data_IF_563974943562
#
_entry.id   IF_563974943562
#
_cell.length_a   1.000
_cell.length_b   1.000
_cell.length_c   1.000
_cell.angle_alpha   90.00
_cell.angle_beta   90.00
_cell.angle_gamma   90.00
#
_symmetry.space_group_name_H-M   'P 1'
#
loop_
_entity.id
_entity.type
_entity.pdbx_description
1 polymer ?
#
# COMPACT_ATOMS: atom_id res chain seq x y z
N UNK A 1 -7.13 45.07 48.79
CA UNK A 1 -8.17 44.85 47.47
C UNK A 1 -6.83 44.56 46.53
N UNK A 2 -6.45 43.53 45.87
CA UNK A 2 -5.32 43.47 45.33
C UNK A 2 -5.17 42.19 44.64
N UNK A 3 -5.35 42.20 43.30
CA UNK A 3 -5.00 40.94 42.36
C UNK A 3 -4.44 40.26 42.31
N UNK A 4 -4.93 38.33 42.33
CA UNK A 4 -3.94 37.68 42.40
C UNK A 4 -4.16 36.75 40.80
N UNK A 5 -2.55 37.39 40.44
CA UNK A 5 -2.68 36.75 38.93
C UNK A 5 -2.68 35.42 38.76
N UNK A 6 -3.20 34.78 37.97
CA UNK A 6 -3.09 33.33 37.51
C UNK A 6 -2.61 33.45 36.12
N UNK A 7 -1.68 32.47 36.18
CA UNK A 7 -0.65 32.16 35.20
C UNK A 7 -1.31 31.30 34.50
N UNK A 8 -2.13 31.22 33.52
CA UNK A 8 -2.57 29.73 33.00
C UNK A 8 -1.85 29.45 31.70
N UNK A 9 -0.87 28.31 31.79
CA UNK A 9 -0.01 28.41 30.81
C UNK A 9 -1.19 27.26 29.50
N UNK A 10 -1.63 27.88 28.87
CA UNK A 10 -2.35 27.05 27.87
C UNK A 10 -1.37 26.11 27.23
N UNK A 11 -1.22 24.69 27.79
CA UNK A 11 -0.36 23.88 26.66
C UNK A 11 -1.39 23.67 25.37
N UNK A 12 -1.07 24.24 24.58
CA UNK A 12 -1.34 23.74 22.81
C UNK A 12 -0.63 22.16 22.73
N UNK A 13 -1.73 21.51 22.64
CA UNK A 13 -1.83 20.44 22.39
C UNK A 13 -1.98 20.45 20.38
N UNK A 14 -0.42 20.59 19.77
CA UNK A 14 -0.76 20.02 18.31
C UNK A 14 -0.36 18.79 18.00
N UNK A 15 -2.08 18.52 18.04
CA UNK A 15 -2.02 17.43 17.22
C UNK A 15 -2.97 17.63 16.22
N UNK A 16 -2.90 17.64 14.73
CA UNK A 16 -2.67 16.38 14.07
C UNK A 16 -2.52 16.90 12.58
N UNK A 17 -1.36 16.55 12.29
CA UNK A 17 -0.52 16.95 10.91
C UNK A 17 -1.16 15.97 10.12
N UNK A 18 -2.41 15.97 9.11
CA UNK A 18 -2.98 15.12 8.23
C UNK A 18 -1.85 15.23 6.93
N UNK A 19 -0.78 14.11 7.53
CA UNK A 19 0.00 14.22 6.27
C UNK A 19 -0.08 13.83 5.11
N UNK A 20 0.14 14.72 4.11
CA UNK A 20 -0.75 14.53 2.33
C UNK A 20 -0.66 13.52 2.15
N UNK A 21 -1.15 13.09 1.58
CA UNK A 21 -1.44 11.05 0.61
C UNK A 21 -0.96 11.24 -0.31
N UNK A 22 0.92 11.45 -0.60
CA UNK A 22 1.38 11.44 -1.78
C UNK A 22 2.13 10.28 -1.31
N UNK A 23 1.98 8.89 -1.83
CA UNK A 23 2.46 7.76 -1.66
C UNK A 23 3.78 7.37 -2.87
N UNK A 24 5.37 6.70 -2.38
CA UNK A 24 5.70 6.35 -3.79
C UNK A 24 4.96 5.32 -4.18
N UNK A 25 5.03 5.00 -5.27
CA UNK A 25 4.73 3.92 -6.20
C UNK A 25 5.92 3.14 -7.17
N UNK A 26 5.93 1.84 -6.79
CA UNK A 26 6.71 0.81 -7.57
C UNK A 26 5.80 -0.35 -8.05
N UNK A 27 6.48 -0.20 -9.64
CA UNK A 27 5.50 -1.34 -10.62
C UNK A 27 6.96 -2.68 -10.82
N UNK A 28 5.67 -3.19 -11.15
CA UNK A 28 5.99 -4.86 -11.20
C UNK A 28 7.31 -5.32 -12.65
N UNK A 29 8.09 -3.86 -13.19
CA UNK A 29 9.07 -4.11 -13.91
C UNK A 29 10.29 -3.35 -13.06
N UNK A 30 9.83 -2.93 -11.98
CA UNK A 30 10.80 -1.92 -11.12
C UNK A 30 11.01 -0.29 -11.01
N UNK A 31 10.38 0.48 -11.90
CA UNK A 31 10.56 1.68 -12.08
C UNK A 31 9.53 2.04 -10.69
N UNK A 32 10.23 3.50 -10.63
CA UNK A 32 8.98 3.91 -9.69
C UNK A 32 8.44 5.58 -10.25
N UNK A 33 7.61 5.63 -9.46
CA UNK A 33 6.62 7.11 -9.71
C UNK A 33 6.19 7.37 -8.11
N UNK A 34 4.69 8.12 -8.44
CA UNK A 34 4.28 8.57 -7.16
C UNK A 34 2.78 8.54 -7.48
N UNK A 35 2.10 8.45 -6.55
CA UNK A 35 0.77 8.80 -6.84
C UNK A 35 -0.03 9.67 -5.52
N UNK A 36 -1.27 9.40 -5.21
CA UNK A 36 -1.75 9.68 -4.12
C UNK A 36 -3.31 8.97 -3.48
N UNK A 37 -3.07 8.56 -2.22
CA UNK A 37 -4.03 8.07 -1.77
C UNK A 37 -5.19 8.46 -1.21
N UNK A 38 -6.36 8.10 -1.03
CA UNK A 38 -7.88 8.51 -0.48
C UNK A 38 -8.34 7.28 -0.08
N UNK A 39 -9.24 8.25 0.45
CA UNK A 39 -10.25 6.74 1.24
C UNK A 39 -11.28 6.87 0.90
N UNK A 40 -12.76 5.61 0.17
CA UNK A 40 -13.61 6.26 -0.85
C UNK A 40 -14.19 4.81 0.30
N UNK A 41 -15.76 4.76 0.95
CA UNK A 41 -17.01 4.03 1.09
C UNK A 41 -16.04 2.66 1.74
N UNK A 42 -15.22 2.82 2.83
CA UNK A 42 -14.40 1.91 3.51
C UNK A 42 -13.04 1.16 2.98
N UNK A 43 -12.69 1.61 1.27
CA UNK A 43 -11.49 1.13 0.94
C UNK A 43 -10.45 2.25 0.51
N UNK A 44 -9.41 1.87 0.53
CA UNK A 44 -8.32 2.63 0.58
C UNK A 44 -7.79 2.69 -0.88
N UNK A 45 -7.72 3.55 -2.18
CA UNK A 45 -7.13 3.87 -3.16
C UNK A 45 -6.27 4.51 -3.23
N UNK A 46 -5.07 4.37 -4.61
CA UNK A 46 -4.46 5.18 -4.95
C UNK A 46 -4.67 5.28 -6.50
N UNK A 47 -4.55 7.10 -6.97
CA UNK A 47 -4.73 7.07 -7.96
C UNK A 47 -3.09 7.31 -8.24
N UNK A 48 -2.63 7.12 -9.29
CA UNK A 48 -1.16 7.36 -10.49
C UNK A 48 -1.64 7.83 -11.91
N UNK A 49 -0.66 8.12 -12.43
CA UNK A 49 -0.54 7.54 -14.00
C UNK A 49 -0.64 6.32 -14.20
N UNK A 50 -0.71 5.94 -15.66
CA UNK A 50 -0.88 4.66 -15.96
C UNK A 50 0.14 4.41 -16.40
N UNK A 51 1.40 4.58 -17.00
CA UNK A 51 2.82 4.64 -17.48
C UNK A 51 3.12 4.05 -16.25
N UNK A 52 2.72 4.60 -14.68
CA UNK A 52 3.34 4.57 -13.23
C UNK A 52 3.13 3.46 -13.16
N UNK A 53 2.12 2.63 -13.40
CA UNK A 53 1.42 1.32 -12.56
C UNK A 53 2.23 0.33 -13.82
N UNK A 54 2.35 0.51 -14.79
CA UNK A 54 3.11 -0.49 -15.50
C UNK A 54 1.96 -1.41 -16.27
N UNK A 55 2.72 -2.41 -16.97
CA UNK A 55 1.59 -3.43 -17.56
C UNK A 55 0.82 -4.35 -16.64
N UNK A 56 1.58 -4.45 -15.73
CA UNK A 56 1.08 -5.51 -14.08
C UNK A 56 0.45 -5.10 -13.22
N UNK A 57 -0.40 -6.07 -13.06
CA UNK A 57 -1.79 -5.81 -12.44
C UNK A 57 -1.55 -5.49 -10.80
N UNK A 58 -0.61 -5.55 -10.31
CA UNK A 58 0.05 -5.05 -9.22
C UNK A 58 1.17 -4.08 -8.77
N UNK A 59 0.89 -3.06 -8.08
CA UNK A 59 2.11 -2.20 -7.76
C UNK A 59 2.44 -2.32 -6.00
N UNK A 60 4.29 -1.99 -5.48
CA UNK A 60 4.04 -1.92 -4.28
C UNK A 60 3.72 0.13 -4.05
N UNK A 61 2.82 0.10 -3.03
CA UNK A 61 2.90 0.99 -2.47
C UNK A 61 2.88 1.60 -1.05
N UNK A 62 3.93 2.95 -0.65
CA UNK A 62 4.85 2.85 0.40
C UNK A 62 4.37 4.49 0.62
N UNK A 63 3.91 4.75 1.98
CA UNK A 63 3.52 6.10 2.75
C UNK A 63 4.68 7.04 3.05
N UNK A 64 4.39 8.38 3.57
CA UNK A 64 5.32 9.48 4.17
C UNK A 64 5.34 8.60 5.22
N UNK A 65 6.61 8.67 6.29
CA UNK A 65 7.40 8.97 7.24
C UNK A 65 6.09 8.78 8.43
N UNK A 66 6.00 7.80 9.54
CA UNK A 66 6.59 6.20 9.37
C UNK A 66 5.96 5.54 8.91
N UNK A 67 7.18 5.12 7.35
CA UNK A 67 6.74 4.43 6.39
C UNK A 67 5.83 2.87 6.43
N UNK A 68 4.85 3.06 6.18
CA UNK A 68 4.16 1.54 5.50
C UNK A 68 4.33 1.31 4.15
N UNK A 69 4.27 -0.06 4.21
CA UNK A 69 3.92 -0.63 3.28
C UNK A 69 3.28 -1.61 2.84
N UNK A 70 2.10 -1.34 1.50
CA UNK A 70 1.41 -1.99 1.12
C UNK A 70 1.45 -2.85 -0.34
N UNK A 71 0.32 -2.97 -0.69
CA UNK A 71 -0.06 -3.45 -2.43
C UNK A 71 -0.84 -2.73 -2.25
N UNK A 72 -0.90 -2.93 -4.04
CA UNK A 72 -1.85 -1.85 -4.88
C UNK A 72 -2.62 -2.99 -6.08
N UNK A 73 -3.59 -3.30 -6.15
CA UNK A 73 -3.93 -4.17 -7.41
C UNK A 73 -4.86 -3.01 -8.69
N UNK A 74 -3.81 -2.92 -9.71
CA UNK A 74 -4.16 -2.21 -10.65
C UNK A 74 -5.32 -2.00 -11.50
N UNK A 75 -5.95 -0.72 -11.31
CA UNK A 75 -7.22 -0.97 -12.70
C UNK A 75 -7.05 0.28 -13.21
N UNK A 76 -7.29 0.18 -14.94
CA UNK A 76 -6.72 1.19 -15.61
C UNK A 76 -8.27 1.20 -16.49
N UNK A 77 -9.52 1.21 -15.72
CA UNK A 77 -10.65 1.19 -17.03
C UNK A 77 -10.64 2.90 -17.63
N UNK A 78 -9.82 3.73 -17.47
CA UNK A 78 -10.35 4.76 -18.13
C UNK A 78 -10.19 4.69 -19.68
N UNK A 79 -10.47 6.28 -20.49
CA UNK A 79 -10.37 6.15 -22.32
C UNK A 79 -8.85 5.71 -22.41
N UNK A 80 -9.10 5.75 -23.83
CA UNK A 80 -7.71 5.26 -24.18
C UNK A 80 -7.21 7.36 -24.55
N UNK A 81 -5.53 7.34 -24.29
CA UNK A 81 -4.92 8.63 -24.37
C UNK A 81 -4.81 9.39 -22.93
N UNK A 82 -6.16 8.62 -21.92
CA UNK A 82 -6.31 9.03 -20.36
C UNK A 82 -5.10 8.50 -19.64
N UNK A 83 -3.87 9.28 -19.38
CA UNK A 83 -2.52 8.48 -18.77
C UNK A 83 -3.10 8.61 -17.26
N UNK A 84 -3.82 7.71 -16.54
CA UNK A 84 -4.59 7.90 -15.38
C UNK A 84 -5.03 6.11 -14.89
N UNK A 85 -4.60 5.54 -13.68
CA UNK A 85 -4.61 4.43 -13.04
C UNK A 85 -5.33 4.78 -11.30
N UNK A 86 -5.64 3.72 -10.93
CA UNK A 86 -6.27 3.40 -9.75
C UNK A 86 -6.04 2.20 -9.04
N UNK A 87 -5.22 2.26 -7.79
CA UNK A 87 -5.13 0.73 -7.20
C UNK A 87 -6.15 0.94 -6.15
N UNK A 88 -6.25 -0.34 -5.85
CA UNK A 88 -6.60 -0.91 -4.55
C UNK A 88 -5.77 -1.06 -3.87
N UNK A 89 -5.95 -0.75 -2.72
CA UNK A 89 -4.44 -0.46 -1.81
C UNK A 89 -4.69 -1.24 -0.85
N UNK A 90 -4.10 -2.32 0.02
CA UNK A 90 -3.86 -3.43 0.67
C UNK A 90 -2.69 -2.67 1.96
N UNK A 91 -2.81 -3.71 2.68
CA UNK A 91 -1.61 -3.90 3.79
C UNK A 91 -0.92 -2.42 4.30
N UNK A 92 -1.89 -1.30 4.01
CA UNK A 92 -1.65 -0.01 5.06
C UNK A 92 -2.55 -0.05 5.72
N UNK A 93 -2.70 0.82 6.77
CA UNK A 93 -3.32 0.68 7.84
C UNK A 93 -4.60 2.43 7.54
N UNK A 94 -5.97 1.86 8.22
CA UNK A 94 -6.95 2.92 7.55
C UNK A 94 -6.61 4.32 7.82
N UNK A 95 -6.15 4.61 9.26
CA UNK A 95 -5.63 5.84 9.53
C UNK A 95 -4.56 6.93 8.46
N UNK A 96 -3.92 5.93 7.86
CA UNK A 96 -3.08 6.38 7.02
C UNK A 96 -3.87 6.57 5.55
N UNK A 97 -5.26 6.40 5.63
CA UNK A 97 -5.92 6.50 4.36
C UNK A 97 -7.38 7.15 4.29
N UNK A 98 -6.77 8.97 4.61
CA UNK A 98 -7.73 9.94 5.56
C UNK A 98 -8.32 11.20 4.47
N UNK A 99 -7.43 11.08 3.27
CA UNK A 99 -8.13 11.97 2.06
C UNK A 99 -9.05 11.70 1.59
N UNK A 100 -9.93 12.64 1.09
CA UNK A 100 -11.52 12.41 0.41
C UNK A 100 -11.45 12.56 -1.29
N UNK A 101 -11.86 12.05 -2.44
CA UNK A 101 -11.98 11.95 -3.22
C UNK A 101 -12.14 13.91 -3.89
N UNK A 102 -13.25 14.05 -2.78
CA UNK A 102 -13.68 15.22 -2.84
C UNK A 102 -12.54 16.22 -2.52
N UNK A 103 -11.76 16.20 -2.05
CA UNK A 103 -10.50 17.44 -2.10
C UNK A 103 -9.63 17.48 -3.22
N UNK A 104 -9.84 17.01 -4.26
CA UNK A 104 -9.58 16.97 -6.11
C UNK A 104 -10.50 18.09 -6.59
N UNK A 105 -11.20 18.82 -5.36
CA UNK A 105 -12.45 19.58 -5.86
C UNK A 105 -11.87 21.42 -5.86
N UNK A 106 -11.16 22.03 -6.85
CA UNK A 106 -10.52 22.93 -6.71
C UNK A 106 -11.29 24.03 -6.38
N UNK A 107 -11.05 25.35 -5.26
CA UNK A 107 -12.14 26.23 -4.93
C UNK A 107 -11.24 27.12 -6.45
N UNK A 108 -11.78 28.44 -6.31
CA UNK A 108 -11.50 29.73 -6.88
C UNK A 108 -9.99 30.19 -7.15
N UNK A 109 -9.58 29.95 -5.56
CA UNK A 109 -8.52 30.32 -5.52
C UNK A 109 -7.28 29.34 -6.18
N UNK A 110 -7.66 27.66 -5.73
CA UNK A 110 -6.49 26.81 -6.28
C UNK A 110 -6.20 27.16 -7.88
N UNK A 111 -7.93 27.23 -8.42
CA UNK A 111 -7.85 27.48 -9.71
C UNK A 111 -7.51 28.78 -10.48
N UNK A 112 -6.75 29.61 -10.04
CA UNK A 112 -5.94 31.01 -10.06
C UNK A 112 -4.34 30.93 -9.61
N UNK A 113 -4.53 30.31 -8.88
CA UNK A 113 -2.24 30.51 -7.98
C UNK A 113 -2.10 30.28 -9.17
N UNK A 114 -0.92 31.03 -8.96
CA UNK A 114 0.03 31.30 -9.78
C UNK A 114 1.35 30.64 -9.27
N UNK A 115 1.36 30.24 -8.04
CA UNK A 115 2.53 29.53 -7.39
C UNK A 115 2.19 28.16 -6.49
N UNK A 116 2.40 27.06 -6.25
CA UNK A 116 2.01 26.13 -5.91
C UNK A 116 3.19 25.17 -5.37
N UNK A 117 3.40 24.02 -4.94
CA UNK A 117 4.12 22.94 -4.44
C UNK A 117 4.23 21.74 -4.83
N UNK A 118 5.08 21.21 -5.62
CA UNK A 118 5.33 19.77 -5.94
C UNK A 118 5.50 18.74 -4.68
N UNK A 119 4.50 17.70 -4.58
CA UNK A 119 5.11 17.24 -3.12
C UNK A 119 5.47 15.70 -3.87
N UNK A 120 6.64 15.69 -3.14
CA UNK A 120 7.45 14.17 -3.10
C UNK A 120 7.62 13.19 -2.33
N UNK A 121 7.82 12.00 -2.03
CA UNK A 121 8.79 11.51 -1.12
C UNK A 121 9.90 11.04 -1.37
N UNK A 122 11.05 11.16 -0.58
CA UNK A 122 12.57 10.68 -0.24
C UNK A 122 12.62 9.28 -0.45
N UNK A 123 13.27 8.25 -0.63
CA UNK A 123 13.50 6.84 -0.77
C UNK A 123 13.30 6.61 1.08
N UNK A 124 13.40 7.57 2.36
CA UNK A 124 13.25 7.36 3.74
C UNK A 124 12.01 7.62 3.84
N UNK A 125 10.91 7.92 2.43
CA UNK A 125 9.51 8.17 3.22
C UNK A 125 9.20 10.00 3.68
N UNK A 126 10.64 10.69 3.79
CA UNK A 126 10.34 12.03 4.05
C UNK A 126 9.52 12.55 2.93
N UNK A 127 8.97 13.91 3.51
CA UNK A 127 7.80 14.78 2.30
C UNK A 127 9.00 15.50 1.98
N UNK A 128 9.23 15.84 0.62
CA UNK A 128 10.07 17.10 0.02
C UNK A 128 8.64 17.62 -0.79
N UNK A 129 8.82 19.63 -0.26
CA UNK A 129 7.89 20.02 -1.49
C UNK A 129 9.11 20.69 -2.23
N UNK A 130 8.87 21.06 -3.81
CA UNK A 130 9.23 21.86 -4.37
C UNK A 130 8.26 22.56 -4.86
N UNK A 131 8.46 24.01 -4.62
CA UNK A 131 8.16 25.17 -5.28
C UNK A 131 7.96 25.04 -6.58
N UNK A 132 6.53 25.38 -7.30
CA UNK A 132 6.38 25.44 -8.33
C UNK A 132 5.80 26.72 -8.91
N UNK A 133 6.16 27.55 -10.22
CA UNK A 133 5.51 28.51 -10.64
C UNK A 133 4.42 28.10 -12.08
N UNK A 134 3.52 28.38 -12.09
CA UNK A 134 2.25 27.74 -13.12
C UNK A 134 2.52 28.80 -14.18
N UNK A 135 2.39 28.05 -15.49
CA UNK A 135 3.03 29.07 -16.52
C UNK A 135 1.52 29.08 -17.27
N UNK A 136 1.27 27.78 -17.51
CA UNK A 136 -0.01 27.76 -18.59
C UNK A 136 -1.37 26.92 -17.60
N UNK A 137 -1.81 27.15 -17.94
CA UNK A 137 -3.85 26.34 -17.64
C UNK A 137 -4.17 25.81 -18.91
N UNK A 138 -4.19 24.94 -19.61
CA UNK A 138 -5.36 24.57 -20.41
C UNK A 138 -6.68 24.13 -20.28
N UNK A 139 -7.75 23.40 -20.56
CA UNK A 139 -8.59 22.41 -20.54
C UNK A 139 -8.00 21.59 -19.51
N UNK A 140 -7.63 20.18 -20.00
CA UNK A 140 -7.30 19.29 -19.61
C UNK A 140 -5.91 19.30 -18.13
N UNK A 141 -4.88 20.06 -18.94
CA UNK A 141 -3.47 20.37 -18.29
C UNK A 141 -3.11 21.33 -17.51
N UNK A 142 -2.24 21.76 -16.27
CA UNK A 142 -1.80 22.44 -16.50
C UNK A 142 -0.05 22.46 -16.34
N UNK A 143 0.57 23.56 -16.50
CA UNK A 143 2.55 23.24 -16.86
C UNK A 143 2.65 24.28 -16.16
N UNK A 144 3.78 23.81 -15.18
CA UNK A 144 4.13 24.23 -14.08
C UNK A 144 6.07 24.00 -14.02
N UNK A 145 6.68 25.10 -14.19
CA UNK A 145 8.06 25.43 -13.37
C UNK A 145 8.48 24.89 -12.55
N UNK A 146 9.58 24.38 -12.18
CA UNK A 146 9.92 24.25 -10.88
C UNK A 146 11.06 25.75 -10.83
N UNK A 147 11.12 26.16 -9.47
CA UNK A 147 12.18 27.17 -9.23
C UNK A 147 12.92 27.02 -8.41
N UNK A 148 14.12 27.19 -7.84
CA UNK A 148 14.91 27.45 -6.91
C UNK A 148 16.60 26.39 -7.66
N UNK A 149 16.64 26.05 -8.85
CA UNK A 149 17.42 25.15 -9.69
C UNK A 149 17.74 24.07 -8.90
N UNK A 150 16.41 23.43 -8.96
CA UNK A 150 15.93 21.87 -8.75
C UNK A 150 15.11 21.49 -9.95
N UNK A 151 15.32 20.35 -10.36
CA UNK A 151 15.11 19.38 -11.48
C UNK A 151 14.04 18.36 -11.19
N UNK A 152 13.67 18.26 -12.12
CA UNK A 152 12.60 17.38 -12.38
C UNK A 152 13.16 15.75 -12.93
N UNK A 153 13.61 14.89 -12.17
CA UNK A 153 14.46 14.02 -12.06
C UNK A 153 13.30 12.83 -12.84
N UNK A 154 13.53 11.73 -13.56
CA UNK A 154 12.48 10.64 -14.11
C UNK A 154 12.09 10.00 -12.55
N UNK A 155 11.02 9.78 -12.89
CA UNK A 155 10.26 9.25 -11.01
C UNK A 155 9.41 10.03 -10.54
N UNK A 156 9.57 11.53 -10.95
CA UNK A 156 8.55 12.04 -10.39
C UNK A 156 6.88 12.47 -10.96
N UNK A 157 6.74 11.35 -12.14
CA UNK A 157 5.25 11.38 -12.53
C UNK A 157 4.78 10.65 -11.67
N UNK A 158 2.93 11.43 -11.35
CA UNK A 158 1.94 10.39 -10.12
C UNK A 158 2.32 11.90 -8.81
N UNK A 159 3.63 12.28 -8.92
CA UNK A 159 3.77 13.58 -7.94
C UNK A 159 2.17 14.67 -7.91
N UNK A 160 2.06 15.07 -6.91
CA UNK A 160 1.11 16.10 -7.37
C UNK A 160 1.27 17.95 -7.04
N UNK A 161 1.16 18.15 -7.34
CA UNK A 161 1.36 19.66 -7.23
C UNK A 161 -0.06 20.50 -5.99
N UNK A 162 0.57 21.25 -4.95
CA UNK A 162 -0.09 21.91 -3.95
C UNK A 162 -0.56 22.90 -4.49
N UNK A 163 -1.43 23.96 -3.53
CA UNK A 163 -1.84 25.44 -3.48
C UNK A 163 -1.72 25.24 -1.93
N UNK A 164 -0.99 25.47 -1.05
CA UNK A 164 -1.49 25.00 0.54
C UNK A 164 -1.32 23.61 0.93
N UNK A 165 -3.17 23.04 1.39
CA UNK A 165 -3.61 21.27 0.66
C UNK A 165 -3.99 21.05 -0.33
N UNK A 166 -4.38 22.09 -1.08
CA UNK A 166 -5.53 22.12 -2.23
C UNK A 166 -4.75 21.44 -3.49
N UNK A 167 -4.56 19.70 -3.50
CA UNK A 167 -4.37 19.08 -4.91
C UNK A 167 -4.67 20.45 -5.98
N UNK A 168 -4.51 20.62 -7.10
CA UNK A 168 -4.38 21.31 -7.89
C UNK A 168 -4.07 20.29 -9.38
N UNK A 169 -3.27 19.37 -9.42
CA UNK A 169 -3.06 18.49 -10.82
C UNK A 169 -1.65 17.06 -9.94
N UNK A 170 -2.15 16.15 -10.94
CA UNK A 170 -0.77 15.08 -11.10
C UNK A 170 0.33 15.33 -11.61
N UNK A 171 1.47 15.47 -11.46
CA UNK A 171 2.84 15.39 -12.62
C UNK A 171 1.93 14.21 -13.66
N UNK A 172 2.38 13.99 -15.10
CA UNK A 172 2.51 13.17 -15.63
C UNK A 172 3.35 12.58 -16.46
N UNK A 173 3.42 13.94 -17.24
CA UNK A 173 5.09 14.39 -18.51
C UNK A 173 5.49 15.21 -18.17
N UNK A 174 6.81 15.37 -18.43
CA UNK A 174 7.71 16.36 -18.54
C UNK A 174 8.12 16.75 -19.81
N UNK A 175 8.38 18.01 -20.52
CA UNK A 175 8.89 18.47 -21.49
C UNK A 175 10.35 18.52 -21.51
N UNK A 176 11.09 19.23 -20.42
CA UNK A 176 12.43 19.17 -19.90
C UNK A 176 12.59 19.39 -18.63
N UNK A 177 13.62 18.93 -17.81
CA UNK A 177 14.03 18.80 -16.50
C UNK A 177 13.13 20.17 -15.87
N UNK A 178 13.05 20.94 -16.03
CA UNK A 178 12.58 22.21 -15.60
C UNK A 178 10.91 22.48 -15.80
N UNK A 179 10.35 21.68 -16.42
CA UNK A 179 8.78 21.86 -16.60
C UNK A 179 8.57 20.87 -15.95
N UNK A 180 7.12 20.05 -15.85
CA UNK A 180 6.36 19.31 -15.63
C UNK A 180 5.04 19.84 -16.32
N UNK A 181 4.33 18.70 -16.79
CA UNK A 181 2.88 19.00 -17.44
C UNK A 181 1.87 17.71 -16.45
N UNK A 182 0.71 18.81 -15.75
CA UNK A 182 0.21 18.26 -14.78
C UNK A 182 -1.18 17.69 -15.77
N UNK A 183 -2.02 16.88 -15.37
CA UNK A 183 -3.67 16.25 -15.07
C UNK A 183 -4.09 17.30 -14.15
N UNK A 184 -5.08 17.95 -14.52
CA UNK A 184 -5.70 18.74 -13.46
C UNK A 184 -6.37 18.08 -12.50
N UNK A 185 -6.47 18.32 -11.42
CA UNK A 185 -7.37 17.62 -10.05
C UNK A 185 -8.86 17.40 -10.57
N UNK A 186 -9.32 18.48 -11.33
CA UNK A 186 -10.87 18.29 -11.76
C UNK A 186 -10.99 17.09 -12.75
N UNK A 187 -10.05 16.72 -13.81
CA UNK A 187 -10.14 16.27 -14.38
C UNK A 187 -9.91 14.46 -13.88
N UNK A 188 -9.14 14.64 -13.15
CA UNK A 188 -8.92 13.11 -12.31
C UNK A 188 -9.96 13.05 -11.45
N UNK A 189 -10.47 14.15 -10.63
CA UNK A 189 -11.83 13.41 -9.89
C UNK A 189 -13.40 13.16 -11.53
N UNK A 190 -12.88 14.00 -11.90
CA UNK A 190 -14.77 13.18 -13.24
C UNK A 190 -14.68 11.91 -13.30
N UNK A 191 -13.45 11.44 -13.85
CA UNK A 191 -12.93 10.12 -13.89
C UNK A 191 -12.92 8.94 -12.82
N UNK A 192 -12.26 9.60 -11.61
CA UNK A 192 -12.33 8.48 -10.61
C UNK A 192 -13.77 8.69 -10.01
N UNK A 193 -14.66 9.71 -10.11
CA UNK A 193 -16.22 9.50 -9.59
C UNK A 193 -16.81 9.10 -10.27
N UNK A 194 -16.88 8.77 -12.08
CA UNK A 194 -17.75 8.01 -12.29
C UNK A 194 -17.35 6.88 -12.29
N UNK A 195 -16.44 6.29 -12.66
CA UNK A 195 -15.65 4.72 -12.10
C UNK A 195 -16.16 4.30 -11.07
N UNK A 196 -15.89 5.23 -9.77
CA UNK A 196 -16.39 4.68 -8.21
C UNK A 196 -17.52 4.45 -8.46
N UNK A 197 -18.62 5.71 -8.56
CA UNK A 197 -20.19 5.49 -8.92
C UNK A 197 -20.78 3.94 -9.69
N UNK A 198 -19.79 3.79 -10.78
CA UNK A 198 -20.22 2.33 -11.75
C UNK A 198 -19.96 1.21 -10.75
N UNK A 199 -18.77 1.17 -10.37
CA UNK A 199 -18.22 -0.29 -9.79
C UNK A 199 -17.26 -0.03 -8.84
N UNK A 200 -16.90 1.24 -8.22
CA UNK A 200 -16.40 0.94 -7.20
C UNK A 200 -16.65 0.09 -5.98
N UNK A 201 -17.78 -0.10 -5.68
CA UNK A 201 -18.99 -1.05 -4.94
C UNK A 201 -18.07 -2.85 -5.62
N UNK A 202 -17.81 -2.88 -6.12
CA UNK A 202 -17.55 -4.33 -6.97
C UNK A 202 -15.81 -4.91 -6.10
N UNK A 203 -15.13 -3.42 -6.13
CA UNK A 203 -14.16 -3.50 -5.51
C UNK A 203 -14.09 -3.21 -3.51
N UNK A 204 -15.04 -2.86 -3.34
CA UNK A 204 -15.45 -2.36 -1.63
C UNK A 204 -14.59 -3.55 -0.91
N UNK A 205 -13.40 -3.10 0.49
CA UNK A 205 -13.33 -4.48 1.05
C UNK A 205 -14.93 -4.94 1.68
N UNK A 206 -14.59 -6.16 2.06
CA UNK A 206 -15.95 -6.53 2.08
C UNK A 206 -16.39 -6.64 3.75
N UNK A 207 -17.76 -5.58 3.76
CA UNK A 207 -18.51 -5.20 5.24
C UNK A 207 -18.11 -6.59 5.73
N UNK A 208 -17.71 -6.27 7.36
CA UNK A 208 -17.65 -7.60 8.18
C UNK A 208 -19.56 -8.99 7.88
N UNK A 209 -20.11 -8.08 7.31
CA UNK A 209 -21.49 -8.87 6.91
C UNK A 209 -22.19 -9.29 5.89
N UNK A 210 -20.85 -9.81 4.78
CA UNK A 210 -21.21 -10.47 3.76
C UNK A 210 -20.79 -11.94 3.75
N UNK A 211 -22.13 -12.56 3.71
CA UNK A 211 -21.92 -13.78 3.64
C UNK A 211 -21.64 -14.12 2.00
N UNK A 212 -20.58 -14.70 1.88
CA UNK A 212 -20.28 -15.38 0.65
C UNK A 212 -20.75 -16.72 0.34
N UNK A 213 -21.33 -16.85 -0.63
CA UNK A 213 -21.87 -18.32 -1.30
C UNK A 213 -20.19 -19.33 -1.15
N UNK A 214 -20.76 -20.38 -0.71
CA UNK A 214 -19.87 -21.65 -0.18
C UNK A 214 -19.04 -21.59 -1.98
N UNK A 215 -17.54 -21.32 -1.59
CA UNK A 215 -16.11 -21.27 -3.08
C UNK A 215 -16.34 -22.40 -2.55
N UNK A 216 -16.09 -23.66 -3.91
CA UNK A 216 -15.79 -24.89 -3.94
C UNK A 216 -14.63 -25.34 -3.10
N UNK A 217 -14.72 -26.30 -2.48
CA UNK A 217 -13.59 -26.34 -1.20
C UNK A 217 -12.87 -27.13 -1.46
N UNK A 218 -12.62 -28.10 -2.55
CA UNK A 218 -11.63 -28.67 -3.25
C UNK A 218 -10.56 -28.74 -3.64
N UNK A 219 -9.81 -27.55 -3.91
CA UNK A 219 -8.53 -27.50 -4.96
C UNK A 219 -7.01 -27.27 -4.48
N UNK A 220 -7.03 -26.65 -3.23
CA UNK A 220 -5.79 -26.86 -2.76
C UNK A 220 -6.24 -27.06 -1.03
N UNK A 221 -5.62 -28.68 -0.54
CA UNK A 221 -5.81 -28.66 0.46
C UNK A 221 -5.69 -27.86 1.58
N UNK A 222 -6.68 -27.57 2.90
CA UNK A 222 -6.38 -27.00 4.15
C UNK A 222 -7.30 -25.70 4.28
N UNK A 223 -7.52 -25.16 5.33
CA UNK A 223 -8.48 -24.16 5.12
C UNK A 223 -8.17 -22.78 4.55
N UNK A 224 -9.19 -22.14 3.90
CA UNK A 224 -8.69 -20.78 3.09
C UNK A 224 -8.15 -19.58 4.41
N UNK A 225 -7.11 -19.41 3.92
CA UNK A 225 -6.44 -18.60 4.24
C UNK A 225 -6.56 -16.97 3.20
N UNK A 226 -6.28 -15.86 3.97
CA UNK A 226 -6.32 -14.71 3.29
C UNK A 226 -5.35 -13.85 4.02
N UNK A 227 -4.41 -13.33 3.10
CA UNK A 227 -3.12 -12.30 4.19
C UNK A 227 -3.96 -11.05 4.74
N UNK A 228 -3.71 -10.60 5.65
CA UNK A 228 -4.63 -9.52 6.40
C UNK A 228 -3.37 -8.47 5.96
N UNK A 229 -1.62 -8.71 6.55
CA UNK A 229 -0.99 -7.75 6.38
C UNK A 229 0.47 -8.46 6.16
N UNK A 230 1.92 -7.78 6.11
CA UNK A 230 2.95 -7.70 5.66
C UNK A 230 4.26 -6.79 6.38
N UNK A 231 4.66 -7.18 7.39
CA UNK A 231 5.46 -5.91 7.99
C UNK A 231 7.23 -5.53 6.91
N UNK A 232 6.63 -6.55 5.43
CA UNK A 232 8.01 -6.28 5.10
C UNK A 232 7.40 -5.88 3.20
N UNK A 233 7.98 -5.52 2.61
CA UNK A 233 7.94 -5.44 1.01
C UNK A 233 8.18 -6.82 0.40
N UNK A 234 7.31 -6.58 -1.15
CA UNK A 234 8.08 -7.58 -1.53
C UNK A 234 9.23 -7.22 -2.54
N UNK A 235 10.59 -7.87 -2.90
CA UNK A 235 11.18 -7.09 -4.15
C UNK A 235 10.54 -6.39 -5.13
N UNK A 236 9.54 -6.75 -5.61
CA UNK A 236 8.59 -6.89 -6.43
C UNK A 236 7.80 -7.27 -6.47
N UNK A 237 6.57 -6.40 -7.14
CA UNK A 237 4.74 -6.26 -6.86
C UNK A 237 4.54 -7.67 -7.77
N UNK A 238 5.02 -8.32 -8.31
CA UNK A 238 4.54 -9.91 -8.68
C UNK A 238 5.10 -10.74 -7.68
N UNK A 239 5.80 -10.62 -6.75
CA UNK A 239 5.93 -11.32 -5.62
C UNK A 239 5.49 -11.20 -4.51
N UNK A 240 4.13 -11.02 -3.83
CA UNK A 240 3.50 -9.94 -3.36
C UNK A 240 3.22 -11.15 -1.85
N UNK A 241 3.05 -10.54 -0.93
CA UNK A 241 2.73 -11.79 0.26
C UNK A 241 1.30 -12.72 -0.50
N UNK A 242 0.37 -12.07 -1.05
CA UNK A 242 -0.76 -12.49 -1.33
C UNK A 242 -0.49 -13.60 -2.09
N UNK A 243 0.71 -14.24 -2.91
CA UNK A 243 1.06 -15.53 -3.68
C UNK A 243 1.04 -16.68 -2.65
N UNK A 244 1.46 -16.17 -1.45
CA UNK A 244 1.06 -17.42 0.03
C UNK A 244 -0.35 -17.98 -0.45
N UNK A 245 -0.91 -17.62 -0.62
CA UNK A 245 -2.38 -18.15 -0.09
C UNK A 245 -3.29 -18.74 -2.11
N UNK A 246 -2.40 -18.21 -2.66
CA UNK A 246 -2.57 -18.24 -4.24
C UNK A 246 -2.08 -18.94 -5.39
N UNK A 247 -1.49 -18.15 -6.46
CA UNK A 247 -0.37 -18.54 -7.20
C UNK A 247 0.47 -17.75 -7.37
N UNK A 248 1.88 -18.09 -7.19
CA UNK A 248 3.31 -17.54 -7.34
C UNK A 248 3.98 -17.38 -6.08
N UNK A 249 4.69 -16.80 -6.19
CA UNK A 249 5.58 -16.93 -4.48
C UNK A 249 6.24 -15.73 -4.08
N UNK A 250 6.25 -15.11 -2.42
CA UNK A 250 6.43 -14.30 -2.15
C UNK A 250 7.94 -13.97 -2.10
N UNK A 251 8.61 -12.86 -2.44
CA UNK A 251 9.71 -12.70 -2.15
C UNK A 251 10.24 -11.02 -1.88
N UNK A 252 11.25 -11.56 -0.89
CA UNK A 252 11.10 -10.22 -0.59
C UNK A 252 13.22 -10.44 0.03
N UNK A 253 13.62 -8.46 0.21
CA UNK A 253 15.16 -8.60 0.53
C UNK A 253 15.36 -8.30 2.03
N UNK A 254 16.22 -9.32 2.59
CA UNK A 254 16.68 -9.60 3.95
C UNK A 254 16.37 -10.29 5.48
N UNK A 255 16.85 -10.66 6.11
CA UNK A 255 16.93 -10.83 7.22
C UNK A 255 17.43 -10.13 8.46
N UNK A 256 16.38 -10.40 9.67
CA UNK A 256 15.12 -10.68 10.21
C UNK A 256 13.98 -9.94 9.11
N UNK A 257 13.29 -10.05 9.34
CA UNK A 257 12.73 -9.29 8.26
C UNK A 257 10.82 -9.18 7.92
N UNK A 258 10.77 -10.61 7.78
CA UNK A 258 8.97 -10.55 7.40
C UNK A 258 8.27 -10.90 8.83
N UNK A 259 7.51 -10.51 8.98
CA UNK A 259 6.23 -10.63 9.77
C UNK A 259 4.87 -11.06 9.01
N UNK A 260 4.40 -11.92 8.37
CA UNK A 260 3.46 -11.94 7.67
C UNK A 260 2.19 -12.59 8.53
N UNK A 261 0.92 -12.18 8.49
CA UNK A 261 -0.48 -11.90 9.59
C UNK A 261 -1.71 -12.71 8.29
N UNK A 262 -1.93 -13.51 8.61
CA UNK A 262 -3.38 -14.13 8.04
C UNK A 262 -4.39 -14.15 9.06
N UNK A 263 -5.34 -14.00 8.02
CA UNK A 263 -6.64 -14.65 8.48
C UNK A 263 -7.46 -15.22 7.71
N UNK A 264 -8.70 -16.11 8.22
CA UNK A 264 -9.19 -17.27 7.53
C UNK A 264 -10.35 -16.50 6.95
N UNK A 265 -10.71 -16.84 5.26
CA UNK A 265 -11.40 -16.30 4.13
C UNK A 265 -12.73 -16.12 4.94
N UNK A 266 -13.32 -17.51 5.97
CA UNK A 266 -14.58 -16.86 6.82
C UNK A 266 -14.84 -15.87 7.93
N UNK A 267 -14.15 -15.14 7.69
CA UNK A 267 -14.11 -14.32 9.11
C UNK A 267 -13.75 -14.65 10.63
N UNK A 268 -14.07 -16.02 10.55
CA UNK A 268 -13.97 -16.62 11.82
C UNK A 268 -13.10 -17.08 12.44
N UNK A 269 -12.99 -17.84 14.00
CA UNK A 269 -12.35 -18.63 14.24
C UNK A 269 -11.97 -20.04 13.49
N UNK A 270 -11.00 -20.36 13.40
CA UNK A 270 -11.18 -21.92 12.91
C UNK A 270 -10.23 -23.00 13.82
N UNK A 271 -10.58 -23.98 14.18
CA UNK A 271 -9.54 -24.95 14.75
C UNK A 271 -8.61 -25.41 13.49
N UNK A 272 -7.04 -25.05 14.08
CA UNK A 272 -5.79 -25.08 13.25
C UNK A 272 -4.87 -26.37 14.24
N UNK A 273 -4.71 -27.74 13.40
CA UNK A 273 -3.89 -28.63 14.09
C UNK A 273 -2.32 -28.45 13.29
N UNK A 274 -2.61 -28.41 11.97
CA UNK A 274 -0.94 -28.54 11.37
C UNK A 274 -0.65 -26.76 10.53
N UNK A 275 0.54 -26.29 10.30
CA UNK A 275 0.63 -25.38 9.80
C UNK A 275 1.97 -26.08 9.04
N UNK A 276 2.02 -25.56 7.37
CA UNK A 276 3.16 -25.92 6.50
C UNK A 276 3.46 -24.78 5.62
N UNK A 277 4.46 -24.54 5.17
CA UNK A 277 5.35 -23.69 4.80
C UNK A 277 6.43 -24.12 4.08
N UNK A 278 6.21 -23.75 2.53
CA UNK A 278 6.83 -24.48 1.44
C UNK A 278 7.98 -23.28 0.33
N UNK A 279 8.56 -23.88 0.18
CA UNK A 279 10.00 -22.40 -0.51
C UNK A 279 10.45 -23.05 -1.69
N UNK A 280 10.79 -22.81 -2.73
CA UNK A 280 11.10 -23.63 -4.21
C UNK A 280 12.92 -23.44 -3.60
N UNK A 281 13.41 -24.35 -4.18
CA UNK A 281 15.10 -24.89 -3.88
C UNK A 281 15.43 -25.09 -5.31
N UNK A 282 15.12 -24.64 -6.09
CA UNK A 282 15.92 -24.49 -7.06
C UNK A 282 16.31 -23.03 -7.48
N UNK A 283 15.78 -21.91 -7.38
CA UNK A 283 15.21 -20.29 -7.60
C UNK A 283 16.61 -19.86 -7.41
N UNK A 284 17.49 -20.25 -7.21
CA UNK A 284 18.40 -19.28 -6.85
C UNK A 284 18.49 -18.71 -5.36
N UNK A 285 17.36 -18.19 -4.72
CA UNK A 285 16.98 -17.55 -3.70
C UNK A 285 17.29 -18.08 -2.67
N UNK A 286 17.45 -17.60 -1.06
CA UNK A 286 17.80 -17.71 0.14
C UNK A 286 16.32 -18.47 0.66
N UNK A 287 16.60 -19.63 0.90
CA UNK A 287 15.34 -20.08 2.16
C UNK A 287 15.14 -19.50 3.51
N UNK A 288 13.83 -19.53 4.11
CA UNK A 288 14.01 -19.46 5.70
C UNK A 288 14.14 -20.51 6.30
N UNK A 289 15.02 -19.99 7.26
CA UNK A 289 15.40 -20.93 8.33
C UNK A 289 14.69 -20.59 9.55
N UNK A 290 14.75 -20.12 10.95
CA UNK A 290 14.39 -19.73 11.76
C UNK A 290 12.78 -19.32 11.22
N UNK A 291 11.93 -19.92 11.63
CA UNK A 291 10.17 -19.47 11.39
C UNK A 291 9.71 -19.75 13.21
N UNK A 292 8.65 -18.54 13.69
CA UNK A 292 8.03 -18.35 14.68
C UNK A 292 6.82 -18.55 13.97
N UNK A 293 5.76 -18.98 14.72
CA UNK A 293 4.66 -19.17 14.30
C UNK A 293 3.81 -19.38 15.18
N UNK A 294 2.66 -17.57 15.16
CA UNK A 294 2.41 -17.05 16.36
C UNK A 294 0.88 -17.29 16.17
N UNK A 295 -0.45 -16.92 17.33
CA UNK A 295 -1.44 -17.10 16.80
C UNK A 295 -2.19 -16.04 17.59
N UNK A 296 -3.48 -15.87 17.10
CA UNK A 296 -4.37 -15.01 18.53
C UNK A 296 -6.12 -15.38 17.67
N UNK A 297 -6.76 -15.05 19.02
CA UNK A 297 -7.87 -14.58 19.04
C UNK A 297 -8.78 -13.26 19.21
N UNK A 298 -8.01 -12.52 19.19
CA UNK A 298 -8.60 -11.07 19.15
C UNK A 298 -9.27 -10.81 17.91
N UNK A 299 -10.05 -9.71 17.87
CA UNK A 299 -10.94 -9.52 16.87
C UNK A 299 -10.16 -8.73 16.20
N UNK A 300 -9.32 -7.80 16.26
CA UNK A 300 -8.09 -6.82 15.56
C UNK A 300 -7.49 -7.36 15.07
N UNK A 301 -6.83 -8.65 15.81
CA UNK A 301 -5.87 -9.38 15.18
C UNK A 301 -4.55 -9.05 15.84
N UNK A 302 -4.36 -8.47 17.43
CA UNK A 302 -3.76 -8.08 18.09
C UNK A 302 -3.65 -8.95 19.15
N UNK A 303 -2.14 -9.09 20.35
CA UNK A 303 -1.95 -9.92 21.24
C UNK A 303 -1.39 -11.44 20.87
N UNK A 304 -0.59 -11.77 19.60
CA UNK A 304 -0.10 -12.31 18.96
C UNK A 304 0.54 -14.14 20.29
N UNK A 305 0.56 -15.20 20.72
CA UNK A 305 0.61 -15.99 21.36
C UNK A 305 1.63 -16.47 20.35
N UNK A 306 3.00 -17.65 21.07
CA UNK A 306 3.89 -18.35 20.03
C UNK A 306 3.21 -19.03 20.32
N UNK A 307 2.82 -20.10 19.16
CA UNK A 307 2.00 -21.52 19.10
C UNK A 307 3.38 -22.35 19.01
N UNK A 308 4.30 -22.51 17.76
CA UNK A 308 5.59 -22.81 17.84
C UNK A 308 6.84 -22.22 16.82
N UNK A 309 7.76 -22.76 17.36
CA UNK A 309 9.13 -22.27 16.71
C UNK A 309 9.74 -23.27 15.70
N UNK A 310 10.32 -23.21 14.83
CA UNK A 310 10.74 -24.37 14.26
C UNK A 310 12.02 -23.92 13.16
N UNK A 311 12.49 -24.99 12.68
CA UNK A 311 13.22 -24.64 11.36
C UNK A 311 12.96 -25.25 10.44
N UNK A 312 13.06 -24.37 9.23
CA UNK A 312 12.64 -24.98 7.74
C UNK A 312 13.85 -25.72 7.53
N UNK A 313 13.23 -26.86 7.05
CA UNK A 313 15.05 -27.60 6.51
C UNK A 313 15.39 -27.31 5.12
N UNK A 314 16.15 -27.74 4.76
CA UNK A 314 17.49 -27.33 3.37
C UNK A 314 16.07 -27.43 1.94
N UNK A 315 15.32 -28.46 2.39
CA UNK A 315 14.33 -28.86 1.26
C UNK A 315 13.20 -27.98 0.89
N UNK A 316 13.37 -26.75 1.27
CA UNK A 316 12.43 -25.91 1.41
C UNK A 316 11.32 -26.22 2.38
N UNK A 317 10.98 -27.70 3.06
CA UNK A 317 9.91 -27.59 4.13
C UNK A 317 10.12 -27.14 5.23
N UNK A 318 8.64 -26.47 5.62
CA UNK A 318 8.45 -26.10 6.97
C UNK A 318 7.28 -26.79 7.48
N UNK A 319 7.56 -27.55 8.46
CA UNK A 319 6.09 -28.51 8.68
C UNK A 319 5.84 -28.84 10.21
N UNK A 320 4.59 -27.97 11.19
CA UNK A 320 4.86 -28.08 12.80
C UNK A 320 4.33 -29.71 12.78
N UNK A 321 4.35 -30.72 12.06
CA UNK A 321 3.12 -31.46 12.34
C UNK A 321 2.11 -31.58 12.51
N UNK A 322 0.78 -33.01 12.72
CA UNK A 322 -0.28 -33.15 14.00
C UNK A 322 0.03 -32.16 14.86
N UNK A 323 -0.73 -31.36 15.29
CA UNK A 323 -0.69 -31.13 16.64
C UNK A 323 -2.02 -31.10 17.47
N UNK A 324 -2.81 -30.71 19.13
CA UNK A 324 -3.47 -30.60 19.44
C UNK A 324 -4.17 -29.41 18.38
N UNK A 325 -5.56 -29.37 18.23
CA UNK A 325 -6.33 -28.59 17.56
C UNK A 325 -6.18 -27.30 18.08
N UNK A 326 -6.08 -26.03 17.79
CA UNK A 326 -6.35 -24.97 18.28
C UNK A 326 -7.09 -23.78 17.75
N UNK A 327 -8.21 -23.47 18.60
CA UNK A 327 -8.97 -22.14 17.81
C UNK A 327 -8.04 -20.90 17.81
N UNK A 328 -8.02 -20.39 16.59
CA UNK A 328 -7.40 -19.45 16.32
C UNK A 328 -7.90 -18.53 15.33
N UNK A 329 -7.83 -16.81 15.12
CA UNK A 329 -8.75 -16.18 14.39
C UNK A 329 -7.44 -15.35 13.19
N UNK A 330 -6.61 -15.75 13.88
CA UNK A 330 -5.31 -14.55 12.90
C UNK A 330 -4.10 -15.98 13.68
N UNK A 331 -3.43 -16.19 11.87
CA UNK A 331 -2.20 -16.48 12.37
C UNK A 331 -0.75 -15.86 11.86
N UNK A 332 0.20 -15.36 12.90
CA UNK A 332 1.64 -14.71 12.24
C UNK A 332 2.29 -15.43 11.84
N UNK A 333 3.11 -15.89 10.80
CA UNK A 333 4.56 -16.23 10.59
C UNK A 333 5.83 -14.79 10.78
N UNK A 334 6.52 -15.54 11.71
CA UNK A 334 7.81 -14.46 11.71
C UNK A 334 9.02 -15.02 11.10
N UNK A 335 9.74 -14.63 10.37
CA UNK A 335 10.84 -15.13 9.44
C UNK A 335 12.36 -14.47 10.40
N UNK A 336 13.11 -15.17 10.81
CA UNK A 336 14.28 -14.43 11.79
C UNK A 336 15.61 -14.67 11.34
N UNK A 337 15.94 -15.83 10.51
CA UNK A 337 17.01 -16.19 9.71
C UNK A 337 16.56 -16.54 8.26
N UNK A 338 17.92 -16.68 7.70
CA UNK A 338 17.69 -17.73 6.30
C UNK A 338 19.02 -18.65 6.09
N UNK A 339 18.55 -19.46 5.03
CA UNK A 339 20.14 -20.37 5.37
C UNK A 339 21.35 -19.64 4.10
N UNK A 340 20.70 -18.98 3.17
CA UNK A 340 22.04 -18.68 2.29
C UNK A 340 21.51 -16.99 2.33
N UNK A 341 22.95 -16.10 1.94
CA UNK A 341 22.57 -14.50 2.26
C UNK A 341 21.96 -14.43 0.63
N UNK A 342 20.93 -13.54 0.36
CA UNK A 342 20.34 -13.05 -0.63
C UNK A 342 18.78 -12.65 -0.31
N UNK A 343 17.90 -12.43 -1.69
CA UNK A 343 16.23 -12.39 -1.06
C UNK A 343 15.52 -13.67 -0.56
N UNK A 344 14.92 -13.81 0.19
CA UNK A 344 13.88 -14.92 0.76
C UNK A 344 13.09 -15.09 0.12
N UNK A 345 12.63 -16.39 -0.11
CA UNK A 345 11.52 -16.80 -1.43
C UNK A 345 10.55 -17.80 -0.05
N UNK A 346 9.50 -17.47 -0.30
CA UNK A 346 8.22 -18.45 0.32
C UNK A 346 7.35 -18.81 -0.96
N UNK A 347 7.12 -20.12 -1.03
CA UNK A 347 6.10 -20.39 -2.17
C UNK A 347 4.70 -20.44 -1.47
N UNK A 348 4.24 -21.67 -0.72
CA UNK A 348 2.80 -21.56 -0.31
C UNK A 348 3.06 -21.73 1.73
N UNK A 349 1.52 -21.40 1.92
CA UNK A 349 1.29 -21.42 3.21
C UNK A 349 0.05 -21.76 3.47
N UNK A 350 -0.04 -23.19 4.12
CA UNK A 350 -1.17 -24.49 4.03
C UNK A 350 -1.37 -24.07 5.66
N UNK A 351 -2.57 -24.22 6.07
CA UNK A 351 -3.03 -24.89 7.32
C UNK A 351 -4.34 -25.80 7.44
N UNK A 352 -4.13 -26.73 8.56
CA UNK A 352 -5.11 -27.63 8.69
C UNK A 352 -5.44 -28.00 9.57
#
# INVERSE_FOLDING_TARGET
>A
MTVILSALALSAIYGTSAQAQTVSVKNGEGENGFGWMFGQAGTCYAVMPRHVAGIFPRVTISTAAPVQTGTGTVIAPFWEGIDLAIAVVRGIEEDRCTERLDTLNIDSAGRRAAEASLLRLSPSGEEERVPLRIMRRDYLTLEARIEGGREIMQGTSGAFAFVGETPIGMAYASANPGQATFMRSEEILINLRRFLNEQGAAYAAPSAAVTLPPADPSARGGLQLVVANSSTPPINPRFAPENLVGDGVFVYDGVPGARIVFGFATGDVAAVQRLRITAPTTAGYALPRTIIVQYSLDAEGRRFREWTRGQMAPDGLFDTGQMAPRNMRWVALTILDAWSTGPVVIDEVIVD
#
